data_IF_646496019208
#
_entry.id   IF_646496019208
#
_cell.length_a   1.000
_cell.length_b   1.000
_cell.length_c   1.000
_cell.angle_alpha   90.00
_cell.angle_beta   90.00
_cell.angle_gamma   90.00
#
_symmetry.space_group_name_H-M   'P 1'
#
loop_
_entity.id
_entity.type
_entity.pdbx_description
1 polymer ?
#
# COMPACT_ATOMS: atom_id res chain seq x y z
N UNK A 1 -5.21 -11.72 -14.18
CA UNK A 1 -4.18 -11.00 -13.70
C UNK A 1 -3.34 -12.17 -12.48
N UNK A 2 -2.30 -12.18 -12.23
CA UNK A 2 -1.20 -12.60 -11.13
C UNK A 2 -2.15 -12.58 -10.29
N UNK A 3 -2.92 -10.98 -9.51
CA UNK A 3 -3.85 -11.14 -8.30
C UNK A 3 -4.97 -12.21 -8.24
N UNK A 4 -5.86 -12.78 -9.33
CA UNK A 4 -6.23 -13.84 -8.88
C UNK A 4 -6.02 -15.12 -9.04
N UNK A 5 -5.22 -15.57 -9.72
CA UNK A 5 -4.41 -16.38 -9.42
C UNK A 5 -3.69 -16.90 -7.96
N UNK A 6 -2.99 -15.87 -7.35
CA UNK A 6 -2.33 -15.80 -5.96
C UNK A 6 -3.47 -16.34 -5.20
N UNK A 7 -4.53 -15.15 -5.26
CA UNK A 7 -5.75 -15.41 -4.24
C UNK A 7 -5.89 -16.89 -4.41
N UNK A 8 -6.72 -17.52 -5.72
CA UNK A 8 -6.88 -18.93 -5.80
C UNK A 8 -5.93 -19.66 -4.89
N UNK A 9 -4.81 -19.78 -5.43
CA UNK A 9 -3.64 -20.65 -4.71
C UNK A 9 -3.76 -20.60 -3.41
N UNK A 10 -4.33 -19.40 -2.49
CA UNK A 10 -3.82 -19.12 -1.25
C UNK A 10 -4.89 -20.05 -0.38
N UNK A 11 -6.12 -19.66 -0.94
CA UNK A 11 -7.47 -20.63 -0.68
C UNK A 11 -7.05 -21.77 -0.14
N UNK A 12 -6.25 -22.43 -0.82
CA UNK A 12 -6.02 -23.98 -1.02
C UNK A 12 -4.72 -24.42 0.31
N UNK A 13 -4.18 -23.06 0.16
CA UNK A 13 -2.91 -23.11 0.97
C UNK A 13 -3.09 -22.78 2.79
N UNK A 14 -1.93 -24.08 3.41
CA UNK A 14 -2.51 -23.63 5.08
C UNK A 14 -1.37 -22.53 5.62
N UNK A 15 -0.60 -22.30 4.74
CA UNK A 15 0.24 -20.70 5.04
C UNK A 15 1.19 -20.50 3.82
N UNK A 16 1.21 -19.12 3.48
CA UNK A 16 2.44 -18.52 2.40
C UNK A 16 3.71 -18.02 3.24
N UNK A 17 4.39 -18.39 1.99
CA UNK A 17 5.92 -18.15 2.55
C UNK A 17 6.03 -16.85 1.22
N UNK A 18 6.27 -15.96 1.68
CA UNK A 18 6.96 -14.90 0.52
C UNK A 18 8.66 -14.77 0.36
N UNK A 19 8.74 -14.93 -0.40
CA UNK A 19 10.32 -14.86 -1.15
C UNK A 19 10.71 -13.48 -1.37
N UNK A 20 10.29 -12.28 -0.66
CA UNK A 20 10.42 -10.73 -1.16
C UNK A 20 11.89 -10.87 -0.43
N UNK A 21 12.93 -9.92 -0.81
CA UNK A 21 13.94 -9.82 0.31
C UNK A 21 14.05 -9.42 1.40
N UNK A 22 15.07 -9.89 2.72
CA UNK A 22 14.51 -9.22 3.77
C UNK A 22 14.95 -8.07 3.88
N UNK A 23 15.21 -7.55 4.66
CA UNK A 23 15.46 -6.34 5.51
C UNK A 23 16.50 -6.36 6.84
N UNK A 24 17.77 -6.31 6.46
CA UNK A 24 19.09 -6.59 7.23
C UNK A 24 18.92 -8.12 7.88
N UNK A 25 18.75 -8.82 7.30
CA UNK A 25 18.53 -10.23 7.43
C UNK A 25 17.07 -10.22 8.22
N UNK A 26 16.08 -9.60 8.54
CA UNK A 26 15.21 -9.78 9.00
C UNK A 26 13.77 -9.87 8.17
N UNK A 27 12.94 -10.72 8.77
CA UNK A 27 11.66 -10.85 7.92
C UNK A 27 10.72 -10.28 8.13
N UNK A 28 9.97 -9.87 7.44
CA UNK A 28 8.79 -9.21 6.93
C UNK A 28 7.43 -9.34 7.85
N UNK A 29 7.40 -8.72 8.84
CA UNK A 29 6.09 -9.51 9.82
C UNK A 29 4.71 -8.52 9.94
N UNK A 30 4.64 -7.34 9.04
CA UNK A 30 3.21 -6.42 8.61
C UNK A 30 4.27 -5.54 7.46
N UNK A 31 3.18 -5.33 6.71
CA UNK A 31 2.88 -4.08 5.62
C UNK A 31 2.05 -3.43 5.75
N UNK A 32 2.24 -1.78 4.94
CA UNK A 32 1.26 -1.29 4.90
C UNK A 32 0.33 -1.37 3.84
N UNK A 33 -0.82 -1.72 4.21
CA UNK A 33 -1.47 -1.74 2.70
C UNK A 33 -1.89 -0.58 1.99
N UNK A 34 -1.71 -0.39 0.98
CA UNK A 34 -1.85 0.61 -0.50
C UNK A 34 -3.48 1.28 -1.10
N UNK A 35 -3.74 2.09 -0.71
CA UNK A 35 -4.97 2.18 -1.72
C UNK A 35 -4.76 3.86 -2.30
N UNK A 36 -4.60 3.45 -3.71
CA UNK A 36 -5.27 4.89 -4.11
C UNK A 36 -6.33 5.51 -5.03
N UNK A 37 -6.35 6.45 -5.34
CA UNK A 37 -7.77 7.04 -5.95
C UNK A 37 -7.17 8.14 -6.92
N UNK A 38 -7.92 8.22 -7.84
CA UNK A 38 -7.95 9.53 -8.83
C UNK A 38 -9.24 9.98 -8.78
N UNK A 39 -8.98 11.57 -8.20
CA UNK A 39 -10.70 12.23 -8.48
C UNK A 39 -10.75 13.19 -9.54
N UNK A 40 -11.45 13.01 -10.30
CA UNK A 40 -11.79 14.01 -11.46
C UNK A 40 -12.83 15.20 -10.94
N UNK A 41 -12.94 16.11 -10.77
CA UNK A 41 -13.83 17.28 -10.55
C UNK A 41 -14.02 17.81 -11.95
N UNK A 42 -15.48 18.02 -12.07
CA UNK A 42 -15.76 18.45 -13.53
C UNK A 42 -16.91 19.91 -13.22
N UNK A 43 -16.31 21.18 -13.08
CA UNK A 43 -17.11 22.45 -13.25
C UNK A 43 -17.79 22.80 -14.64
N UNK A 44 -17.42 24.14 -14.70
CA UNK A 44 -18.00 24.18 -15.82
C UNK A 44 -16.93 25.69 -16.22
N UNK A 45 -16.19 25.74 -17.50
CA UNK A 45 -15.38 26.94 -18.55
C UNK A 45 -16.36 28.21 -18.14
N UNK A 46 -15.89 29.50 -18.14
CA UNK A 46 -16.10 30.21 -18.54
C UNK A 46 -14.96 31.93 -18.71
N UNK A 47 -15.35 32.65 -19.56
CA UNK A 47 -13.66 33.72 -19.65
C UNK A 47 -13.53 34.40 -18.21
N UNK A 48 -12.55 34.09 -18.46
CA UNK A 48 -11.94 34.44 -16.96
C UNK A 48 -11.62 35.99 -16.53
N UNK A 49 -11.91 36.90 -17.45
CA UNK A 49 -12.16 38.31 -17.34
C UNK A 49 -13.38 38.94 -18.04
N UNK A 50 -14.34 38.15 -18.59
CA UNK A 50 -15.86 38.66 -18.96
C UNK A 50 -16.53 38.40 -18.14
N UNK A 51 -17.14 37.19 -17.87
CA UNK A 51 -18.14 36.32 -17.37
C UNK A 51 -17.54 35.55 -16.01
N UNK A 52 -16.77 35.44 -15.14
CA UNK A 52 -15.95 34.87 -14.14
C UNK A 52 -16.86 34.08 -13.04
N UNK A 53 -17.86 34.66 -12.88
CA UNK A 53 -18.84 34.13 -12.53
C UNK A 53 -20.35 33.27 -13.15
N UNK A 54 -20.19 32.90 -14.16
CA UNK A 54 -20.89 32.18 -14.94
C UNK A 54 -19.27 30.64 -14.81
N UNK A 55 -18.69 30.42 -14.49
CA UNK A 55 -17.64 29.46 -14.33
C UNK A 55 -18.26 28.98 -13.60
N UNK A 56 -17.62 27.58 -12.69
CA UNK A 56 -17.40 26.58 -12.21
C UNK A 56 -15.93 26.16 -12.09
N UNK A 57 -14.81 26.51 -10.85
CA UNK A 57 -13.94 26.68 -11.12
C UNK A 57 -13.21 25.12 -10.20
N UNK A 58 -13.21 24.61 -11.12
CA UNK A 58 -12.56 22.94 -10.65
C UNK A 58 -11.30 22.89 -10.33
N UNK A 59 -10.39 24.34 -10.64
CA UNK A 59 -8.98 24.01 -10.07
C UNK A 59 -8.70 24.54 -8.58
N UNK A 60 -9.64 25.66 -8.23
CA UNK A 60 -9.89 25.92 -7.03
C UNK A 60 -10.43 24.51 -6.01
N UNK A 61 -11.81 24.01 -6.52
CA UNK A 61 -12.09 22.77 -5.50
C UNK A 61 -10.90 21.55 -5.85
N UNK A 62 -10.44 21.65 -6.58
CA UNK A 62 -8.99 20.71 -6.77
C UNK A 62 -7.71 21.09 -5.48
N UNK A 63 -7.56 21.83 -5.58
CA UNK A 63 -6.55 22.67 -4.48
C UNK A 63 -7.10 22.70 -3.00
N UNK A 64 -9.08 23.14 -2.84
CA UNK A 64 -9.33 22.72 -1.67
C UNK A 64 -9.08 21.00 -1.57
N UNK A 65 -9.72 20.22 -2.02
CA UNK A 65 -9.19 18.48 -1.70
C UNK A 65 -7.84 18.61 -0.83
N UNK A 66 -6.85 19.10 -2.39
CA UNK A 66 -5.55 18.57 -2.17
C UNK A 66 -4.96 19.04 -0.38
N UNK A 67 -5.31 20.26 0.05
CA UNK A 67 -5.34 20.89 1.78
C UNK A 67 -5.84 19.95 2.16
N UNK A 68 -7.59 19.46 1.94
CA UNK A 68 -7.66 18.67 3.10
C UNK A 68 -7.55 17.71 3.17
N UNK A 69 -6.63 16.62 2.25
CA UNK A 69 -6.31 15.55 2.68
C UNK A 69 -4.98 15.52 3.73
N UNK A 70 -4.32 16.71 4.09
CA UNK A 70 -3.15 16.19 4.43
C UNK A 70 -3.82 16.42 6.34
N UNK A 71 -5.70 16.10 6.81
CA UNK A 71 -6.24 16.25 7.80
C UNK A 71 -6.63 14.51 8.41
N UNK A 72 -6.47 14.19 6.74
CA UNK A 72 -6.80 12.49 6.79
C UNK A 72 -5.99 11.67 6.93
N UNK A 73 -5.00 11.90 6.77
CA UNK A 73 -3.98 10.98 7.55
C UNK A 73 -3.49 11.01 9.36
N UNK A 74 -3.02 9.73 9.82
CA UNK A 74 -2.54 10.55 11.63
C UNK A 74 -1.50 9.37 11.86
N UNK A 75 -0.58 10.66 12.23
CA UNK A 75 0.72 9.73 12.66
C UNK A 75 0.55 8.86 13.61
N UNK A 76 -0.32 8.81 14.84
CA UNK A 76 -0.23 8.56 15.28
C UNK A 76 -0.07 6.54 15.11
N UNK A 77 -1.71 6.18 14.15
CA UNK A 77 -1.77 5.33 13.66
C UNK A 77 -0.82 5.29 12.62
N UNK A 78 0.13 5.95 11.76
CA UNK A 78 1.12 5.62 11.03
C UNK A 78 0.30 5.74 9.40
N UNK A 79 -0.48 6.47 9.42
CA UNK A 79 -1.59 6.39 8.31
C UNK A 79 -0.93 7.89 7.48
N UNK A 80 -0.68 7.28 6.16
CA UNK A 80 -0.53 8.74 5.34
C UNK A 80 -1.26 8.78 3.90
N UNK A 81 -1.62 10.32 3.66
CA UNK A 81 -2.10 10.40 2.56
C UNK A 81 -1.43 11.47 1.89
N UNK A 82 -1.08 10.88 0.68
CA UNK A 82 -0.22 12.26 0.07
C UNK A 82 -0.86 12.19 -1.51
N UNK A 83 -1.27 13.62 -1.47
CA UNK A 83 -1.44 13.88 -2.91
C UNK A 83 0.08 14.28 -3.77
N UNK A 84 -0.08 13.30 -4.56
CA UNK A 84 0.83 13.15 -5.60
C UNK A 84 0.94 14.12 -6.85
N UNK A 85 -0.45 13.96 -7.84
CA UNK A 85 -0.92 14.75 -9.07
C UNK A 85 -1.65 15.33 -8.76
N UNK A 86 -1.51 16.28 -9.53
CA UNK A 86 -2.73 17.93 -9.38
C UNK A 86 -2.41 18.36 -10.83
N UNK A 87 -3.68 17.88 -11.44
CA UNK A 87 -3.58 18.68 -13.11
C UNK A 87 -5.28 19.51 -12.78
N UNK A 88 -5.04 20.96 -13.64
CA UNK A 88 -6.19 21.65 -13.69
C UNK A 88 -6.23 22.24 -14.75
N UNK A 89 -6.90 23.14 -15.61
CA UNK A 89 -7.08 23.86 -16.65
C UNK A 89 -5.89 23.83 -17.75
N UNK A 90 -6.70 24.41 -18.91
CA UNK A 90 -5.95 24.24 -20.57
C UNK A 90 -5.34 25.78 -21.06
N UNK A 91 -5.91 26.84 -20.23
CA UNK A 91 -5.66 27.91 -20.66
C UNK A 91 -5.46 29.11 -19.98
N UNK A 92 -4.69 30.32 -20.13
CA UNK A 92 -4.70 31.62 -18.73
C UNK A 92 -5.28 31.98 -18.44
N UNK A 93 -6.68 32.60 -20.00
CA UNK A 93 -7.81 33.29 -19.91
C UNK A 93 -9.52 32.51 -19.68
N UNK A 94 -9.24 31.03 -19.15
CA UNK A 94 -10.71 30.57 -19.01
C UNK A 94 -10.65 29.87 -17.12
N UNK A 95 -11.63 30.14 -16.95
CA UNK A 95 -12.32 29.16 -15.72
C UNK A 95 -11.76 28.03 -15.92
N UNK A 96 -11.02 27.06 -15.18
CA UNK A 96 -10.53 25.48 -15.60
C UNK A 96 -12.23 25.01 -15.31
N UNK A 97 -12.99 24.16 -16.05
CA UNK A 97 -14.22 23.39 -16.01
C UNK A 97 -13.84 21.71 -15.90
N UNK A 98 -12.50 21.09 -15.81
CA UNK A 98 -12.01 20.28 -15.29
C UNK A 98 -10.73 20.21 -14.70
N UNK A 99 -11.03 19.84 -13.37
CA UNK A 99 -9.16 19.10 -12.85
C UNK A 99 -9.00 17.56 -12.32
N UNK A 100 -7.73 17.48 -12.06
CA UNK A 100 -7.35 15.57 -11.44
C UNK A 100 -6.75 15.95 -10.39
N UNK A 101 -7.12 15.22 -9.18
CA UNK A 101 -5.64 14.54 -8.06
C UNK A 101 -5.76 13.15 -8.07
N UNK A 102 -4.43 12.90 -8.07
CA UNK A 102 -4.09 11.06 -7.29
C UNK A 102 -3.56 11.36 -5.77
N UNK A 103 -4.17 10.51 -5.49
CA UNK A 103 -3.72 10.02 -3.50
C UNK A 103 -3.05 8.49 -3.81
N UNK A 104 -2.27 8.77 -3.04
CA UNK A 104 -1.63 7.68 -2.57
C UNK A 104 -1.11 7.26 -1.15
N UNK A 105 -2.36 6.30 -0.95
CA UNK A 105 -3.06 5.93 1.31
C UNK A 105 -1.87 4.67 1.67
N UNK A 106 -1.07 5.10 2.41
CA UNK A 106 -0.41 3.80 3.19
C UNK A 106 -0.82 3.73 4.61
N UNK A 107 -1.44 2.39 4.86
CA UNK A 107 -2.02 2.34 6.58
C UNK A 107 -1.51 0.93 6.87
N UNK A 108 -1.15 1.30 8.35
CA UNK A 108 -0.98 -0.22 8.92
C UNK A 108 -1.99 -1.46 9.41
N UNK A 109 -3.32 -0.82 9.39
CA UNK A 109 -4.67 -1.74 9.61
C UNK A 109 -5.72 -1.16 8.81
N UNK A 110 -6.49 -2.47 8.08
CA UNK A 110 -7.39 -2.27 7.24
C UNK A 110 -8.55 -1.29 7.62
N UNK A 111 -8.71 -1.22 9.21
CA UNK A 111 -9.79 -0.24 9.79
C UNK A 111 -9.45 1.13 9.54
N UNK A 112 -7.43 1.47 9.29
CA UNK A 112 -7.43 2.77 8.73
C UNK A 112 -7.72 2.94 7.20
N UNK A 113 -7.50 2.32 6.42
CA UNK A 113 -7.57 2.09 4.99
C UNK A 113 -9.16 2.19 4.50
N UNK A 114 -10.26 1.70 5.63
CA UNK A 114 -11.58 1.58 5.43
C UNK A 114 -12.15 3.25 6.06
N UNK A 115 -11.50 3.73 6.97
CA UNK A 115 -11.58 5.18 7.11
C UNK A 115 -11.53 6.33 6.59
N UNK A 116 -9.84 5.80 5.75
CA UNK A 116 -9.52 7.08 4.61
C UNK A 116 -10.59 6.85 3.88
N UNK A 117 -10.88 5.76 3.15
CA UNK A 117 -11.77 5.21 1.55
C UNK A 117 -13.23 6.53 1.94
N UNK A 118 -13.71 6.18 3.14
CA UNK A 118 -14.73 7.27 3.81
C UNK A 118 -14.53 8.29 3.44
N UNK A 119 -13.63 8.86 3.62
CA UNK A 119 -13.22 10.47 4.01
C UNK A 119 -13.23 10.85 2.24
N UNK A 120 -12.70 9.88 1.53
CA UNK A 120 -12.02 9.90 0.20
C UNK A 120 -13.90 10.26 -0.25
N UNK A 121 -14.52 8.97 -0.30
CA UNK A 121 -15.79 9.39 -0.71
C UNK A 121 -16.54 10.05 -0.39
N UNK A 122 -16.65 10.73 0.84
CA UNK A 122 -17.89 11.15 1.48
C UNK A 122 -17.43 13.05 0.85
N UNK A 123 -15.80 12.99 0.34
CA UNK A 123 -15.52 14.43 0.42
C UNK A 123 -16.58 15.40 -0.54
N UNK A 124 -16.90 16.66 -0.14
CA UNK A 124 -17.76 17.62 -1.36
C UNK A 124 -16.71 18.59 -0.66
N UNK A 125 -16.90 19.45 -2.07
CA UNK A 125 -15.92 21.10 -2.19
C UNK A 125 -16.95 22.21 -1.78
N UNK A 126 -16.54 23.02 -0.71
CA UNK A 126 -17.07 23.62 0.44
C UNK A 126 -17.21 24.90 -1.08
N UNK A 127 -18.80 25.04 -0.99
CA UNK A 127 -19.23 26.19 -1.75
C UNK A 127 -18.73 26.35 -3.52
N UNK A 128 -18.59 25.64 -3.99
CA UNK A 128 -17.87 25.21 -4.92
C UNK A 128 -18.64 24.00 -6.39
N UNK A 129 -19.95 24.12 -6.69
CA UNK A 129 -20.60 23.26 -7.22
C UNK A 129 -20.10 22.20 -8.32
N UNK A 130 -18.83 21.44 -7.99
CA UNK A 130 -18.36 20.97 -9.16
C UNK A 130 -18.68 19.12 -8.68
N UNK A 131 -19.02 18.70 -9.96
CA UNK A 131 -19.41 17.23 -10.03
C UNK A 131 -18.16 16.37 -9.57
N UNK A 132 -17.84 15.06 -8.89
CA UNK A 132 -16.58 14.60 -8.47
C UNK A 132 -17.00 13.13 -8.97
N UNK A 133 -15.71 12.47 -9.97
CA UNK A 133 -16.01 10.81 -9.77
C UNK A 133 -14.60 10.56 -9.00
N UNK A 134 -14.88 9.27 -8.54
CA UNK A 134 -13.55 8.31 -8.08
C UNK A 134 -13.37 7.71 -8.56
N UNK A 135 -12.27 7.25 -8.99
CA UNK A 135 -11.56 5.68 -9.69
C UNK A 135 -10.51 5.19 -8.41
N UNK A 136 -10.66 4.28 -7.93
CA UNK A 136 -9.65 3.61 -7.30
C UNK A 136 -10.15 3.07 -6.11
N UNK A 137 -9.19 2.71 -4.91
CA UNK A 137 -9.78 2.41 -3.57
C UNK A 137 -8.64 1.64 -2.97
N UNK A 138 -8.80 0.85 -2.29
CA UNK A 138 -7.92 -0.23 -1.69
C UNK A 138 -7.47 -1.05 -2.92
N UNK A 139 -6.21 -0.86 -2.87
CA UNK A 139 -5.67 -1.74 -3.81
C UNK A 139 -4.80 -2.79 -3.15
N UNK A 140 -4.18 -3.15 -2.11
CA UNK A 140 -3.51 -3.69 -1.34
C UNK A 140 -3.68 -3.68 0.02
N UNK A 141 -4.88 -4.69 0.81
CA UNK A 141 -5.18 -4.84 2.35
C UNK A 141 -3.80 -4.60 2.65
N UNK A 142 -3.55 -4.17 4.73
CA UNK A 142 -2.90 -4.24 5.28
C UNK A 142 -2.51 -5.50 5.66
N UNK A 143 -1.34 -6.20 5.54
CA UNK A 143 -0.66 -7.15 5.81
C UNK A 143 -0.25 -6.78 7.90
N UNK A 144 -1.18 -7.63 8.46
CA UNK A 144 -1.22 -6.72 9.78
C UNK A 144 -0.35 -7.81 10.58
N UNK A 145 0.37 -7.38 11.68
CA UNK A 145 1.12 -8.90 12.60
C UNK A 145 0.40 -9.84 13.19
N UNK A 146 -0.69 -9.67 13.24
CA UNK A 146 -1.45 -11.00 13.53
C UNK A 146 -1.61 -11.99 12.15
N UNK A 147 -1.08 -11.93 11.26
CA UNK A 147 -1.10 -12.25 10.28
C UNK A 147 -0.04 -13.30 9.70
N UNK A 148 0.57 -13.16 10.30
CA UNK A 148 2.28 -13.79 10.46
C UNK A 148 2.51 -14.24 11.25
N UNK A 149 1.88 -14.05 12.93
CA UNK A 149 2.72 -14.53 14.13
C UNK A 149 3.27 -15.76 14.48
N UNK A 150 1.94 -16.46 14.19
CA UNK A 150 2.47 -18.29 14.24
C UNK A 150 4.01 -18.48 13.40
N UNK A 151 4.02 -18.03 11.70
CA UNK A 151 4.54 -18.41 11.40
C UNK A 151 6.20 -17.97 11.25
N UNK A 152 5.97 -16.83 12.37
CA UNK A 152 6.80 -16.11 12.51
C UNK A 152 8.42 -16.71 13.81
N UNK A 153 7.23 -16.89 15.02
CA UNK A 153 7.73 -18.36 16.50
C UNK A 153 8.04 -19.24 15.37
N UNK A 154 7.07 -19.65 14.55
CA UNK A 154 8.08 -21.07 13.86
C UNK A 154 9.33 -20.83 13.31
N UNK A 155 9.21 -19.93 12.75
CA UNK A 155 10.87 -19.23 12.00
C UNK A 155 11.71 -19.23 12.62
N UNK A 156 11.62 -18.37 13.97
CA UNK A 156 12.48 -18.00 15.18
C UNK A 156 13.02 -19.44 15.30
N UNK A 157 12.11 -20.31 15.68
CA UNK A 157 12.77 -21.64 16.37
C UNK A 157 13.72 -22.44 15.55
N UNK A 158 13.11 -22.47 14.20
CA UNK A 158 13.89 -23.35 13.19
C UNK A 158 15.40 -22.58 12.86
N UNK A 159 15.04 -20.92 12.76
CA UNK A 159 16.38 -20.88 12.66
C UNK A 159 17.47 -20.98 13.81
N UNK A 160 17.11 -20.79 15.07
CA UNK A 160 17.36 -21.41 16.22
C UNK A 160 18.36 -22.66 16.40
N UNK A 161 17.39 -23.89 15.93
CA UNK A 161 17.87 -24.69 16.02
C UNK A 161 18.93 -25.08 14.47
N UNK A 162 18.49 -24.57 13.44
CA UNK A 162 19.56 -24.24 12.43
C UNK A 162 21.23 -23.66 12.88
N UNK A 163 21.14 -23.36 14.07
CA UNK A 163 22.14 -22.47 14.26
C UNK A 163 22.75 -21.09 13.87
N UNK A 164 21.09 -20.40 12.98
CA UNK A 164 21.60 -19.20 12.78
C UNK A 164 21.40 -18.53 13.25
N UNK A 165 21.82 -16.42 13.19
CA UNK A 165 21.62 -15.80 14.01
C UNK A 165 20.07 -15.49 14.44
N UNK A 166 20.06 -14.86 15.29
CA UNK A 166 18.21 -14.23 15.65
C UNK A 166 17.38 -13.54 14.64
N UNK A 167 16.45 -14.59 14.73
CA UNK A 167 15.86 -14.12 12.92
C UNK A 167 14.61 -12.82 13.94
N UNK A 168 15.14 -11.96 13.56
CA UNK A 168 13.86 -10.36 13.95
C UNK A 168 12.72 -10.44 12.91
N UNK A 169 11.93 -9.67 13.55
CA UNK A 169 10.90 -9.23 12.91
C UNK A 169 10.60 -7.62 12.64
N UNK A 170 10.17 -7.39 11.19
CA UNK A 170 10.49 -5.73 11.04
C UNK A 170 8.93 -5.49 10.22
N UNK A 171 8.44 -4.45 10.23
CA UNK A 171 6.95 -3.93 9.96
C UNK A 171 7.79 -2.84 9.04
N UNK A 172 7.26 -2.93 7.10
CA UNK A 172 6.99 -2.26 6.98
C UNK A 172 6.46 -1.32 5.41
N UNK A 173 6.67 -0.28 5.28
CA UNK A 173 6.12 0.37 4.43
C UNK A 173 5.42 0.09 2.66
N UNK A 174 6.44 -0.63 2.10
CA UNK A 174 6.17 -1.16 1.46
C UNK A 174 5.42 -2.07 1.15
N UNK A 175 4.06 -2.71 0.18
CA UNK A 175 3.16 -3.67 -0.43
C UNK A 175 4.25 -4.59 -0.97
N UNK A 176 3.45 -6.48 -0.97
CA UNK A 176 4.07 -6.88 -1.75
C UNK A 176 2.28 -7.51 -2.04
N UNK A 177 2.91 -9.49 -2.25
CA UNK A 177 1.40 -10.28 -3.21
C UNK A 177 1.50 -10.80 -1.37
N UNK A 178 1.87 -10.42 -0.13
CA UNK A 178 1.41 -10.70 1.25
C UNK A 178 0.63 -10.31 1.40
N UNK A 179 0.27 -9.23 1.32
CA UNK A 179 -0.55 -8.60 1.48
C UNK A 179 -2.27 -8.99 0.83
N UNK A 180 -2.07 -9.64 -0.53
CA UNK A 180 -3.17 -10.50 -1.02
C UNK A 180 -3.91 -11.71 -0.15
N UNK A 181 -2.54 -12.50 0.46
CA UNK A 181 -2.84 -13.67 0.80
C UNK A 181 -3.24 -13.32 2.53
N UNK A 182 -2.87 -12.13 3.42
CA UNK A 182 -2.94 -11.91 4.64
C UNK A 182 -4.85 -11.63 4.20
N UNK A 183 -4.94 -10.67 4.01
CA UNK A 183 -6.32 -10.67 3.47
C UNK A 183 -7.31 -11.28 3.06
N UNK A 184 -6.56 -12.78 3.13
CA UNK A 184 -8.12 -13.99 2.80
C UNK A 184 -7.70 -14.81 4.30
N UNK A 185 -7.27 -13.98 5.40
CA UNK A 185 -6.71 -14.71 6.67
C UNK A 185 -5.98 -15.92 6.08
N UNK A 186 -5.07 -16.02 5.51
CA UNK A 186 -4.19 -17.13 5.38
C UNK A 186 -2.85 -16.42 6.20
N UNK A 187 -2.10 -17.28 7.27
CA UNK A 187 -0.95 -17.08 7.54
C UNK A 187 0.26 -16.59 6.67
N UNK A 188 0.77 -15.69 6.88
CA UNK A 188 1.58 -15.37 6.32
C UNK A 188 2.67 -14.49 6.47
N UNK A 189 4.09 -15.26 6.33
CA UNK A 189 5.19 -14.90 6.42
C UNK A 189 6.13 -13.96 5.33
N UNK A 190 6.17 -13.18 5.11
CA UNK A 190 7.07 -12.34 4.17
C UNK A 190 8.62 -12.05 4.42
N UNK A 191 9.57 -11.59 3.34
CA UNK A 191 11.02 -11.20 3.66
C UNK A 191 11.71 -12.19 3.64
N UNK A 192 11.21 -13.84 3.47
CA UNK A 192 11.60 -14.75 3.76
C UNK A 192 13.14 -15.00 2.26
N UNK A 193 13.07 -14.06 1.51
CA UNK A 193 14.24 -14.23 0.42
C UNK A 193 15.47 -13.88 1.32
N UNK A 194 16.54 -13.43 0.14
CA UNK A 194 17.92 -13.34 0.38
C UNK A 194 18.22 -12.03 1.24
N UNK A 195 18.93 -11.47 2.04
CA UNK A 195 19.43 -10.20 2.37
C UNK A 195 19.99 -9.22 1.03
N UNK A 196 19.98 -8.23 0.89
CA UNK A 196 20.32 -7.29 0.26
C UNK A 196 19.63 -5.97 0.66
N UNK A 197 20.47 -4.90 -0.69
CA UNK A 197 19.67 -3.62 -0.13
C UNK A 197 19.91 -2.77 -1.63
N UNK A 198 19.50 -1.78 -1.63
CA UNK A 198 19.35 -1.18 -3.41
C UNK A 198 18.05 -1.52 -3.93
N UNK A 199 16.64 -1.85 -3.60
CA UNK A 199 15.70 -2.65 -4.19
C UNK A 199 15.25 -1.04 -5.32
N UNK A 200 15.27 -1.59 -6.44
CA UNK A 200 14.61 -1.05 -7.58
C UNK A 200 16.17 0.63 -7.66
N UNK A 201 16.78 0.31 -7.51
CA UNK A 201 18.23 1.21 -7.72
C UNK A 201 19.06 0.23 -8.25
N UNK A 202 20.16 1.80 -9.16
CA UNK A 202 20.64 0.76 -10.14
C UNK A 202 22.29 -0.17 -9.32
N UNK A 203 22.13 0.13 -7.96
CA UNK A 203 23.26 -1.01 -7.67
C UNK A 203 22.88 -1.62 -6.62
N UNK A 204 21.12 -2.25 -6.76
CA UNK A 204 20.67 -3.27 -6.05
C UNK A 204 21.57 -4.21 -6.11
N UNK A 205 22.13 -5.39 -4.75
CA UNK A 205 22.83 -6.31 -4.62
C UNK A 205 21.83 -7.00 -4.14
N UNK A 206 22.55 -8.75 -3.93
CA UNK A 206 21.87 -9.37 -2.52
C UNK A 206 23.01 -10.47 -2.35
N UNK A 207 23.46 -10.60 -1.01
CA UNK A 207 24.31 -11.43 -0.32
C UNK A 207 24.07 -13.03 -0.91
N UNK A 208 25.38 -13.45 -1.71
CA UNK A 208 25.11 -14.79 -2.23
C UNK A 208 25.30 -15.84 -1.08
N UNK A 209 26.27 -15.33 0.60
CA UNK A 209 26.49 -16.30 1.41
C UNK A 209 24.84 -16.17 2.38
N UNK A 210 23.98 -15.31 2.04
CA UNK A 210 22.86 -15.63 3.02
C UNK A 210 21.36 -16.23 2.17
N UNK A 211 21.99 -16.87 0.30
CA UNK A 211 21.23 -17.64 -0.18
C UNK A 211 20.80 -18.89 0.23
N UNK A 212 22.24 -19.63 0.70
CA UNK A 212 21.63 -20.35 1.33
C UNK A 212 20.93 -20.88 2.56
N UNK A 213 21.65 -20.47 3.54
CA UNK A 213 20.78 -20.10 4.69
C UNK A 213 19.43 -19.67 4.55
N UNK A 214 19.15 -18.84 4.01
CA UNK A 214 17.66 -18.55 3.85
C UNK A 214 17.07 -19.67 3.11
N UNK A 215 17.72 -20.69 2.20
CA UNK A 215 16.62 -21.61 1.23
C UNK A 215 16.93 -22.58 2.51
N UNK A 216 17.13 -22.97 3.65
CA UNK A 216 17.75 -23.72 4.41
C UNK A 216 16.29 -23.61 5.39
N UNK A 217 16.18 -22.33 5.73
CA UNK A 217 15.45 -21.99 6.54
C UNK A 217 13.67 -22.32 6.04
N UNK A 218 13.27 -21.65 4.84
CA UNK A 218 12.91 -21.77 3.85
C UNK A 218 12.19 -23.19 3.86
N UNK A 219 13.05 -23.83 3.45
CA UNK A 219 12.59 -25.77 3.37
C UNK A 219 12.24 -26.32 4.57
N UNK A 220 13.13 -26.05 6.02
CA UNK A 220 12.21 -26.66 7.24
C UNK A 220 11.30 -26.43 7.46
N UNK A 221 10.70 -24.76 7.58
CA UNK A 221 9.46 -24.18 7.80
C UNK A 221 8.42 -24.50 6.99
N UNK A 222 8.70 -25.46 5.65
CA UNK A 222 7.47 -25.76 4.24
C UNK A 222 7.58 -27.19 5.14
N UNK A 223 8.28 -27.96 5.59
CA UNK A 223 8.70 -29.58 6.21
C UNK A 223 7.79 -29.25 7.45
N UNK A 224 7.75 -28.68 8.72
CA UNK A 224 7.39 -28.13 10.13
C UNK A 224 5.65 -27.95 9.13
N UNK A 225 5.28 -27.34 8.52
CA UNK A 225 3.97 -26.98 8.29
C UNK A 225 3.34 -27.84 7.44
N UNK A 226 3.92 -28.51 6.86
CA UNK A 226 3.34 -29.55 5.90
C UNK A 226 3.06 -31.21 6.97
N UNK A 227 3.74 -31.63 7.95
CA UNK A 227 3.95 -32.05 8.60
C UNK A 227 4.74 -33.63 7.93
N UNK A 228 4.73 -34.37 8.87
CA UNK A 228 5.43 -36.07 8.17
C UNK A 228 4.83 -36.77 7.31
#
# INVERSE_FOLDING_TARGET
SSRALIRSAAEAAEAVLVLEPSIEGAAKTARKGTSWYSLHLTGRAAHAGLEPERGINALLAAAELASTTLQWGDAAAGTTVTPTILRAGTTSNTVPAEASLVLDVRAWTAAEQVRVDRLVRGWQAQGIPVSVQIDGGIDRPAMEESSSAGLFILAQDIAGRLGHDELHGRAVGGASDGNLTAAQGRETLDGLGAGGDGAHADHEWVSVPHLAERAALVAAIVLSVLGP
#
